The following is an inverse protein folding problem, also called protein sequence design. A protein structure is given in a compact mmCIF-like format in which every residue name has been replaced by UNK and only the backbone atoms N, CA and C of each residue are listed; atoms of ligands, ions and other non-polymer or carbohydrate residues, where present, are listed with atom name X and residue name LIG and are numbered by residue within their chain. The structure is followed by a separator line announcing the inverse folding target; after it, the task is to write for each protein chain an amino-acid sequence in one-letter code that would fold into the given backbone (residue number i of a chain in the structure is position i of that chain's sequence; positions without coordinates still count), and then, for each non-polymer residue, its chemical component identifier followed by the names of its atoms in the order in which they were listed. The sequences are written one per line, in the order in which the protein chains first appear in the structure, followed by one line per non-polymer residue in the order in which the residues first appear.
data_IF_906734224954
#
_entry.id   IF_906734224954
#
_cell.length_a   1.000
_cell.length_b   1.000
_cell.length_c   1.000
_cell.angle_alpha   90.00
_cell.angle_beta   90.00
_cell.angle_gamma   90.00
#
_symmetry.space_group_name_H-M   'P 1'
#
loop_
_entity.id
_entity.type
_entity.pdbx_description
1 polymer ?
#
# COMPACT_ATOMS: atom_id res chain seq x y z
N UNK A 1 -27.44 -5.33 1.22
CA UNK A 1 -27.84 -3.55 1.50
C UNK A 1 -27.11 -3.11 2.86
N UNK A 2 -26.03 -3.43 3.44
CA UNK A 2 -25.55 -3.01 4.60
C UNK A 2 -24.24 -2.27 4.36
N UNK A 3 -23.90 -1.69 5.30
CA UNK A 3 -22.43 -1.03 5.30
C UNK A 3 -21.46 -2.23 6.01
N UNK A 4 -21.87 -3.12 6.83
CA UNK A 4 -20.97 -4.58 6.97
C UNK A 4 -20.82 -4.70 5.54
N UNK A 5 -21.28 -5.05 4.73
CA UNK A 5 -21.37 -5.67 2.94
C UNK A 5 -20.21 -5.14 2.72
N UNK A 6 -20.42 -3.76 2.57
CA UNK A 6 -19.68 -2.86 2.40
C UNK A 6 -17.99 -2.99 2.17
N UNK A 7 -17.82 -3.03 3.65
CA UNK A 7 -16.40 -2.92 4.38
C UNK A 7 -16.14 -4.67 3.77
N UNK A 8 -17.05 -5.39 4.07
CA UNK A 8 -16.56 -7.08 3.44
C UNK A 8 -15.99 -6.97 1.84
N UNK A 9 -16.63 -6.43 1.12
CA UNK A 9 -16.18 -6.29 -0.02
C UNK A 9 -15.09 -5.77 -0.30
N UNK A 10 -15.06 -4.67 0.35
CA UNK A 10 -13.99 -4.01 0.25
C UNK A 10 -12.44 -3.99 0.79
N UNK A 11 -12.53 -5.23 2.02
CA UNK A 11 -11.73 -6.02 2.40
C UNK A 11 -11.18 -7.20 1.45
N UNK A 12 -11.84 -7.44 0.21
CA UNK A 12 -11.70 -8.79 -0.38
C UNK A 12 -11.13 -8.14 -1.86
N UNK A 13 -10.59 -7.00 -1.83
CA UNK A 13 -10.16 -6.21 -3.08
C UNK A 13 -8.98 -5.37 -2.21
N UNK A 14 -8.55 -4.79 -3.78
CA UNK A 14 -6.73 -3.79 -3.37
C UNK A 14 -7.25 -2.73 -3.21
N UNK A 15 -8.64 -2.47 -3.49
CA UNK A 15 -8.68 -1.08 -3.97
C UNK A 15 -9.59 -0.47 -4.82
N UNK A 16 -10.40 0.81 -5.00
CA UNK A 16 -11.60 1.34 -5.80
C UNK A 16 -12.25 2.31 -4.98
N UNK A 17 -13.49 2.40 -5.45
CA UNK A 17 -14.37 3.21 -5.30
C UNK A 17 -15.36 3.38 -4.40
N UNK A 18 -16.04 3.34 -3.39
CA UNK A 18 -17.13 3.26 -3.00
C UNK A 18 -18.29 4.35 -2.96
N UNK A 19 -19.22 3.62 -3.56
CA UNK A 19 -20.72 4.75 -3.74
C UNK A 19 -21.45 4.60 -2.81
N UNK A 20 -21.63 5.67 -2.29
CA UNK A 20 -23.23 5.04 -0.42
C UNK A 20 -23.83 6.21 -0.15
N UNK A 21 -24.46 6.03 0.25
CA UNK A 21 -25.47 7.32 0.47
C UNK A 21 -25.21 7.38 2.02
N UNK A 22 -26.09 8.67 2.77
CA UNK A 22 -25.49 9.14 3.89
C UNK A 22 -25.73 7.86 5.25
N UNK A 23 -26.82 7.04 5.02
CA UNK A 23 -26.92 6.30 6.37
C UNK A 23 -27.64 4.89 5.93
N UNK A 24 -27.05 3.70 6.37
CA UNK A 24 -27.15 2.34 6.27
C UNK A 24 -27.89 1.93 7.39
N UNK A 25 -28.55 0.79 6.89
CA UNK A 25 -29.39 0.24 8.43
C UNK A 25 -28.79 0.18 9.51
N UNK A 26 -27.11 -0.50 9.59
CA UNK A 26 -26.33 -0.91 10.53
C UNK A 26 -25.09 0.22 10.73
N UNK A 27 -24.88 0.84 9.70
CA UNK A 27 -24.36 2.12 10.16
C UNK A 27 -24.32 3.21 9.36
N UNK A 28 -23.55 4.23 9.51
CA UNK A 28 -23.34 5.39 9.31
C UNK A 28 -22.45 5.84 8.08
N UNK A 29 -22.35 7.17 7.30
CA UNK A 29 -21.07 6.74 5.91
C UNK A 29 -19.73 7.46 7.00
N UNK A 30 -19.66 7.86 8.05
CA UNK A 30 -18.83 7.99 8.54
C UNK A 30 -17.91 6.42 9.14
N UNK A 31 -18.72 5.59 10.00
CA UNK A 31 -18.29 4.82 9.85
C UNK A 31 -17.78 3.82 8.74
N UNK A 32 -18.65 3.89 7.85
CA UNK A 32 -18.38 2.81 6.57
C UNK A 32 -16.70 3.55 6.03
N UNK A 33 -16.46 4.85 6.46
CA UNK A 33 -15.20 5.64 6.08
C UNK A 33 -14.21 5.28 6.50
N UNK A 34 -14.11 4.65 7.52
CA UNK A 34 -12.90 4.61 8.49
C UNK A 34 -12.77 3.19 8.62
N UNK A 35 -13.77 2.51 8.60
CA UNK A 35 -13.87 0.81 8.34
C UNK A 35 -12.96 0.62 6.90
N UNK A 36 -13.16 1.35 5.93
CA UNK A 36 -12.07 1.49 4.73
C UNK A 36 -10.44 0.80 4.86
N UNK A 37 -10.28 -0.44 4.01
CA UNK A 37 -9.01 -0.16 3.50
C UNK A 37 -8.12 0.52 2.88
N UNK A 38 -7.09 1.06 2.54
CA UNK A 38 -6.31 1.98 2.80
C UNK A 38 -6.48 1.54 1.00
N UNK A 39 -6.62 2.41 0.13
CA UNK A 39 -6.70 2.59 -1.73
C UNK A 39 -7.90 2.74 -1.84
N UNK A 40 -9.27 2.82 -0.80
CA UNK A 40 -10.42 3.10 -1.38
C UNK A 40 -10.96 4.64 -0.89
N UNK A 41 -11.77 4.90 -2.04
CA UNK A 41 -12.20 6.32 -1.95
C UNK A 41 -13.48 6.18 -1.86
N UNK A 42 -14.31 7.09 -1.26
CA UNK A 42 -15.57 7.29 -1.21
C UNK A 42 -16.34 8.27 -1.71
N UNK A 43 -17.42 8.22 -2.63
CA UNK A 43 -17.95 8.68 -2.90
C UNK A 43 -19.34 9.04 -2.51
N UNK A 44 -19.92 9.77 -1.34
CA UNK A 44 -21.39 10.45 -0.57
C UNK A 44 -21.82 10.71 -1.79
N UNK A 45 -23.17 10.02 -1.24
CA UNK A 45 -24.51 10.85 -2.08
C UNK A 45 -25.55 11.06 -1.44
N UNK A 46 -25.84 12.13 -1.05
CA UNK A 46 -26.83 12.46 -0.21
C UNK A 46 -27.47 14.36 -0.41
N UNK A 47 -28.39 14.37 0.08
CA UNK A 47 -29.11 15.92 -0.03
C UNK A 47 -28.22 16.83 0.43
N UNK A 48 -28.56 18.43 -0.17
CA UNK A 48 -27.38 19.47 0.65
C UNK A 48 -27.21 19.76 2.17
N UNK A 49 -28.53 19.13 2.57
CA UNK A 49 -28.49 19.58 4.18
C UNK A 49 -27.62 18.45 4.90
N UNK A 50 -28.03 17.17 4.13
CA UNK A 50 -26.81 16.60 4.91
C UNK A 50 -25.35 16.03 5.16
N UNK A 51 -25.58 16.81 3.65
CA UNK A 51 -23.82 17.23 3.05
C UNK A 51 -23.13 18.30 4.19
N UNK A 52 -23.98 18.97 4.34
CA UNK A 52 -23.68 20.58 5.74
C UNK A 52 -23.26 20.00 6.73
N UNK A 53 -23.60 18.92 7.13
CA UNK A 53 -23.36 18.19 8.71
C UNK A 53 -22.01 17.43 8.64
N UNK A 54 -21.74 16.57 7.18
CA UNK A 54 -20.48 15.89 6.73
C UNK A 54 -19.26 16.91 7.13
N UNK A 55 -18.42 15.99 8.13
CA UNK A 55 -16.91 16.68 8.94
C UNK A 55 -16.04 15.70 8.47
N UNK A 56 -15.96 15.08 7.67
CA UNK A 56 -14.91 14.30 7.05
C UNK A 56 -14.12 14.43 5.96
N UNK A 57 -13.19 14.72 6.14
CA UNK A 57 -11.91 15.18 5.16
C UNK A 57 -11.32 14.57 4.42
N UNK A 58 -11.28 14.89 3.37
CA UNK A 58 -11.09 14.02 2.14
C UNK A 58 -11.75 13.29 1.32
N UNK A 59 -13.02 13.26 1.90
CA UNK A 59 -14.88 12.58 1.31
C UNK A 59 -14.96 13.30 0.11
N UNK A 60 -15.12 12.67 -0.99
CA UNK A 60 -15.85 13.47 -2.20
C UNK A 60 -17.58 13.29 -1.75
N UNK A 61 -18.24 14.40 -2.01
CA UNK A 61 -19.59 14.20 -1.90
C UNK A 61 -20.27 14.98 -2.95
N UNK A 62 -21.66 14.18 -3.56
CA UNK A 62 -21.92 14.63 -4.93
C UNK A 62 -23.48 14.73 -3.92
N UNK A 63 -24.19 16.21 -4.29
CA UNK A 63 -25.61 16.27 -3.63
C UNK A 63 -26.68 16.09 -4.50
N UNK A 64 -27.41 15.70 -4.02
CA UNK A 64 -28.82 15.01 -4.71
C UNK A 64 -30.05 15.82 -4.78
N UNK A 65 -30.44 16.08 -5.76
CA UNK A 65 -30.41 15.63 -6.99
C UNK A 65 -29.43 15.99 -8.10
N UNK A 66 -28.62 14.70 -8.55
CA UNK A 66 -27.49 15.19 -9.67
C UNK A 66 -27.69 14.89 -11.23
N UNK A 67 -27.48 15.36 -11.95
CA UNK A 67 -27.02 15.33 -13.61
C UNK A 67 -26.53 14.12 -13.09
N UNK A 68 -26.66 12.92 -14.26
CA UNK A 68 -25.80 11.90 -14.83
C UNK A 68 -23.95 12.43 -15.07
N UNK A 69 -24.12 13.48 -15.74
CA UNK A 69 -22.86 14.15 -16.63
C UNK A 69 -21.95 14.71 -15.07
N UNK A 70 -22.69 15.13 -13.70
CA UNK A 70 -21.91 15.43 -12.71
C UNK A 70 -21.80 14.38 -11.91
N UNK A 71 -22.33 13.30 -12.04
CA UNK A 71 -21.52 11.36 -11.56
C UNK A 71 -20.48 11.13 -12.06
N UNK A 72 -20.89 11.63 -13.38
CA UNK A 72 -19.18 11.20 -14.66
C UNK A 72 -18.32 11.74 -14.22
N UNK A 73 -18.05 12.76 -14.22
CA UNK A 73 -17.14 13.66 -13.90
C UNK A 73 -16.90 13.45 -12.66
N UNK A 74 -17.65 13.83 -11.96
CA UNK A 74 -16.78 13.33 -10.41
C UNK A 74 -16.49 11.99 -10.21
N UNK A 75 -16.68 10.78 -10.51
CA UNK A 75 -16.13 9.47 -10.89
C UNK A 75 -14.85 9.71 -12.02
N UNK A 76 -14.53 10.56 -12.56
CA UNK A 76 -13.40 10.28 -13.45
C UNK A 76 -12.07 11.06 -12.64
N UNK A 77 -12.60 12.21 -12.30
CA UNK A 77 -11.63 12.88 -11.06
C UNK A 77 -11.54 12.12 -10.28
N UNK A 78 -12.12 11.11 -9.50
CA UNK A 78 -11.63 10.04 -8.48
C UNK A 78 -10.64 8.84 -8.90
N UNK A 79 -10.87 8.27 -10.39
CA UNK A 79 -10.40 7.48 -10.63
C UNK A 79 -9.16 8.00 -11.18
N UNK A 80 -8.76 8.92 -11.39
CA UNK A 80 -7.44 9.79 -11.83
C UNK A 80 -6.86 10.04 -10.70
N UNK A 81 -7.32 10.27 -9.87
CA UNK A 81 -6.75 10.19 -8.21
C UNK A 81 -5.76 8.64 -7.72
N UNK A 82 -7.16 7.92 -7.86
CA UNK A 82 -6.73 6.32 -7.40
C UNK A 82 -5.37 5.76 -8.45
N UNK A 83 -5.30 6.09 -9.49
CA UNK A 83 -4.81 5.64 -10.27
C UNK A 83 -3.14 6.62 -10.35
N UNK A 84 -3.18 7.48 -9.62
CA UNK A 84 -1.52 8.55 -9.55
C UNK A 84 -1.61 7.83 -8.17
N UNK A 85 -2.42 7.44 -7.25
CA UNK A 85 -1.93 6.72 -5.64
C UNK A 85 -1.97 5.48 -6.47
N UNK A 86 -1.90 4.63 -6.83
CA UNK A 86 -1.86 3.13 -7.09
C UNK A 86 -0.73 3.20 -7.83
N UNK A 87 -0.29 3.85 -8.81
CA UNK A 87 1.35 4.25 -9.60
C UNK A 87 2.37 4.23 -8.00
N UNK A 88 1.75 5.48 -7.50
CA UNK A 88 2.79 5.78 -6.39
C UNK A 88 2.99 4.43 -5.28
N UNK A 89 1.66 3.76 -5.15
CA UNK A 89 2.21 2.44 -4.41
C UNK A 89 3.10 1.54 -4.87
N UNK A 90 3.08 0.88 -6.15
CA UNK A 90 3.73 0.60 -6.88
C UNK A 90 5.16 0.93 -6.82
N UNK A 91 5.62 2.19 -7.12
CA UNK A 91 6.71 2.68 -7.06
C UNK A 91 7.35 2.61 -5.41
N UNK A 92 7.21 2.73 -4.36
CA UNK A 92 7.36 2.22 -3.01
C UNK A 92 8.22 0.98 -3.34
N UNK A 93 9.64 1.05 -2.40
CA UNK A 93 9.90 -0.29 -2.11
C UNK A 93 9.49 -0.46 -1.07
N UNK A 94 8.42 -2.04 -1.88
CA UNK A 94 7.87 -3.11 -0.90
C UNK A 94 8.78 -3.28 0.53
N UNK A 95 7.73 -2.63 1.71
CA UNK A 95 8.74 -3.16 3.17
C UNK A 95 8.91 -4.39 3.03
N UNK A 96 10.52 -4.63 3.58
CA UNK A 96 10.90 -6.13 3.95
C UNK A 96 10.48 -6.80 4.91
N UNK A 97 10.50 -8.25 4.41
CA UNK A 97 9.91 -8.64 5.77
C UNK A 97 11.07 -8.98 7.04
N UNK A 98 10.70 -8.88 7.95
CA UNK A 98 11.52 -8.84 9.14
C UNK A 98 12.68 -9.96 8.95
N UNK A 99 12.22 -11.08 8.13
CA UNK A 99 13.41 -12.18 8.22
C UNK A 99 14.13 -11.44 6.94
N UNK A 100 13.39 -11.15 5.80
CA UNK A 100 14.32 -10.46 4.34
C UNK A 100 15.51 -9.10 5.07
N UNK A 101 15.00 -8.64 6.69
CA UNK A 101 15.96 -7.32 6.93
C UNK A 101 17.11 -8.29 7.92
N UNK A 102 16.78 -9.14 8.52
CA UNK A 102 17.70 -9.83 8.92
C UNK A 102 18.42 -11.10 8.19
N UNK A 103 18.15 -11.32 7.17
CA UNK A 103 19.35 -11.93 6.37
C UNK A 103 19.94 -11.15 5.60
N UNK A 104 19.97 -10.00 5.00
CA UNK A 104 20.61 -8.75 5.12
C UNK A 104 21.51 -8.65 5.90
N UNK A 105 21.35 -8.48 7.12
CA UNK A 105 22.32 -7.83 8.38
C UNK A 105 22.77 -8.90 8.59
N UNK A 106 22.50 -10.49 8.73
CA UNK A 106 23.64 -11.48 8.84
C UNK A 106 24.73 -11.50 7.54
N UNK A 107 24.48 -11.03 6.47
CA UNK A 107 24.81 -11.46 5.18
C UNK A 107 26.41 -9.83 5.16
N UNK A 108 25.82 -8.95 6.30
CA UNK A 108 26.41 -7.75 6.15
C UNK A 108 27.66 -8.41 7.30
N UNK A 109 27.01 -8.32 8.39
CA UNK A 109 28.14 -9.39 9.29
C UNK A 109 29.09 -10.18 9.05
N UNK A 110 28.65 -11.02 8.36
CA UNK A 110 29.63 -11.98 7.96
C UNK A 110 30.67 -11.31 6.57
N UNK A 111 30.55 -10.64 6.29
CA UNK A 111 31.58 -9.27 4.97
C UNK A 111 31.73 -8.67 5.99
N UNK A 112 31.84 -7.89 6.76
CA UNK A 112 32.45 -6.94 8.10
C UNK A 112 33.61 -7.94 8.95
N UNK A 113 33.43 -9.12 9.37
CA UNK A 113 34.06 -10.14 10.02
C UNK A 113 35.17 -10.88 8.88
N UNK A 114 34.79 -11.43 8.04
CA UNK A 114 35.66 -12.10 6.81
C UNK A 114 36.86 -10.47 6.23
N UNK A 115 36.20 -9.60 5.82
CA UNK A 115 37.04 -8.61 4.81
C UNK A 115 37.08 -7.62 5.80
N UNK A 116 37.28 -7.55 7.15
CA UNK A 116 37.32 -6.36 7.89
C UNK A 116 37.35 -5.00 7.35
N UNK A 117 35.63 -5.33 6.67
CA UNK A 117 35.08 -3.86 6.30
C UNK A 117 34.38 -3.17 7.41
N UNK A 118 33.84 -1.92 7.04
CA UNK A 118 32.26 -1.15 7.99
C UNK A 118 30.99 -1.82 7.66
N UNK A 119 30.26 -1.95 8.29
CA UNK A 119 29.08 -2.34 7.98
C UNK A 119 28.48 -1.32 6.24
N UNK A 120 28.80 0.25 6.37
CA UNK A 120 28.91 1.01 4.91
C UNK A 120 29.33 0.57 3.93
N UNK A 121 30.47 0.16 3.94
CA UNK A 121 31.06 -0.87 2.74
C UNK A 121 30.47 -1.87 2.21
N UNK A 122 29.95 -2.63 3.42
CA UNK A 122 29.32 -4.07 3.30
C UNK A 122 28.01 -4.06 2.60
N UNK A 123 27.19 -2.98 2.71
CA UNK A 123 26.15 -2.67 2.50
C UNK A 123 25.89 -2.03 0.85
N UNK A 124 27.17 -1.40 0.88
CA UNK A 124 27.42 -1.29 -0.56
C UNK A 124 27.73 -2.03 -1.35
N UNK A 125 28.62 -3.19 -0.83
CA UNK A 125 29.00 -4.62 -1.48
C UNK A 125 27.07 -5.13 -1.94
N UNK A 126 26.65 -5.19 -1.34
CA UNK A 126 25.70 -6.51 -1.14
C UNK A 126 25.28 -5.36 -2.55
N UNK A 127 25.24 -4.13 -2.15
CA UNK A 127 24.16 -3.41 -3.11
C UNK A 127 24.61 -3.44 -4.69
N UNK A 128 25.87 -3.35 -4.91
CA UNK A 128 26.74 -3.28 -6.09
C UNK A 128 26.38 -4.91 -7.01
N UNK A 129 26.91 -5.73 -6.23
CA UNK A 129 26.31 -7.41 -6.30
C UNK A 129 24.81 -6.89 -7.20
N UNK A 130 24.26 -6.77 -6.36
CA UNK A 130 22.80 -6.98 -6.57
C UNK A 130 22.67 -6.44 -7.91
N UNK A 131 23.14 -5.35 -8.14
CA UNK A 131 22.62 -4.02 -9.65
C UNK A 131 23.45 -4.92 -10.81
N UNK A 132 24.65 -5.31 -10.08
CA UNK A 132 25.40 -6.32 -11.16
C UNK A 132 24.67 -7.43 -11.74
N UNK A 133 23.86 -8.51 -11.09
CA UNK A 133 23.51 -9.42 -11.27
C UNK A 133 22.19 -9.40 -11.65
N UNK A 134 21.73 -7.98 -11.42
CA UNK A 134 19.92 -8.04 -11.53
C UNK A 134 18.84 -8.97 -10.72
N UNK A 135 19.80 -9.07 -9.10
CA UNK A 135 18.87 -9.38 -8.76
C UNK A 135 18.69 -8.62 -7.46
N UNK A 136 17.89 -8.71 -6.19
CA UNK A 136 17.17 -7.97 -5.15
C UNK A 136 18.55 -8.02 -4.17
N UNK A 137 18.30 -7.15 -3.73
CA UNK A 137 19.57 -7.23 -2.27
C UNK A 137 19.00 -8.58 -1.50
N UNK A 138 18.36 -8.80 -1.08
CA UNK A 138 17.53 -10.11 0.32
C UNK A 138 18.30 -11.29 -0.87
N UNK A 139 17.83 -11.68 -1.91
CA UNK A 139 18.44 -12.75 -2.98
C UNK A 139 20.06 -12.62 -3.04
N UNK A 140 20.76 -11.66 -3.18
CA UNK A 140 21.87 -11.20 -2.70
C UNK A 140 22.86 -11.86 -1.49
N UNK A 141 21.92 -11.30 -0.74
CA UNK A 141 22.32 -11.61 0.54
C UNK A 141 21.84 -13.38 1.22
N UNK A 142 21.43 -13.62 0.56
CA UNK A 142 20.72 -15.20 0.60
C UNK A 142 21.99 -15.92 -0.19
N UNK A 143 22.37 -15.63 -1.18
CA UNK A 143 23.47 -15.90 -1.86
C UNK A 143 24.94 -16.13 -1.81
N UNK A 144 24.86 -14.84 -0.79
CA UNK A 144 26.46 -14.73 0.07
C UNK A 144 26.52 -15.81 1.13
N UNK A 145 24.98 -15.41 1.70
CA UNK A 145 25.13 -16.79 3.11
C UNK A 145 25.07 -18.06 2.73
N UNK A 146 24.93 -18.28 1.00
CA UNK A 146 24.61 -19.90 1.17
C UNK A 146 26.04 -20.37 0.51
N UNK A 147 26.75 -19.38 -0.41
CA UNK A 147 28.29 -19.57 -0.77
C UNK A 147 29.42 -19.89 0.81
N UNK A 148 28.92 -18.95 1.64
CA UNK A 148 29.76 -18.98 2.60
C UNK A 148 29.73 -20.37 3.80
N UNK A 149 28.53 -20.95 3.55
CA UNK A 149 28.15 -22.30 4.30
C UNK A 149 28.06 -23.56 3.56
N UNK A 150 28.66 -23.29 2.70
CA UNK A 150 29.11 -24.53 1.85
C UNK A 150 31.19 -24.63 2.06
N UNK A 151 31.54 -23.86 2.99
CA UNK A 151 32.99 -23.71 2.80
C UNK A 151 33.85 -24.22 4.25
N UNK A 152 32.42 -25.17 4.59
CA UNK A 152 32.60 -25.39 6.09
C UNK A 152 32.58 -27.01 6.14
N UNK A 153 32.14 -27.37 5.25
CA UNK A 153 32.00 -29.02 4.75
C UNK A 153 33.13 -30.14 4.29
N UNK A 154 34.52 -29.76 4.68
CA UNK A 154 35.62 -30.22 4.63
C UNK A 154 36.20 -30.65 5.50
#
# INVERSE_FOLDING_TARGET
DSGAQIVSAANSLDGGIVICGYRFSDMHYSEIYEYLPKGFQMLLLASPVKLADCDVRGLMALPMPFKVQDLMSTLEIMLSQYYRWRKKQKKKPKARSEQDQKKIVTAKELLMDRNHITEEEAHHYIQKISMDSGTNMVETAEMILELNGKEWDL
#
